data_IF_779681727474
#
_entry.id   IF_779681727474
#
_cell.length_a   1.000
_cell.length_b   1.000
_cell.length_c   1.000
_cell.angle_alpha   90.00
_cell.angle_beta   90.00
_cell.angle_gamma   90.00
#
_symmetry.space_group_name_H-M   'P 1'
#
loop_
_entity.id
_entity.type
_entity.pdbx_description
1 polymer ?
#
# COMPACT_ATOMS: atom_id res chain seq x y z
N UNK A 1 10.76 3.24 -7.48
CA UNK A 1 9.78 3.98 -6.38
C UNK A 1 9.06 4.92 -6.64
N UNK A 2 10.25 5.69 -7.72
CA UNK A 2 9.25 6.90 -8.01
C UNK A 2 8.27 7.42 -8.38
N UNK A 3 7.83 6.57 -9.32
CA UNK A 3 6.31 6.16 -9.87
C UNK A 3 5.47 6.38 -8.66
N UNK A 4 5.54 5.47 -7.64
CA UNK A 4 4.58 5.19 -6.34
C UNK A 4 4.65 6.39 -5.97
N UNK A 5 5.43 7.07 -5.22
CA UNK A 5 5.76 8.19 -4.45
C UNK A 5 5.42 9.81 -5.36
N UNK A 6 5.41 9.45 -6.65
CA UNK A 6 4.61 10.47 -7.81
C UNK A 6 3.57 10.52 -7.83
N UNK A 7 2.50 9.65 -7.94
CA UNK A 7 1.17 9.29 -7.76
C UNK A 7 0.96 9.62 -7.00
N UNK A 8 1.61 9.07 -5.51
CA UNK A 8 0.40 9.26 -3.81
C UNK A 8 0.60 10.93 -3.75
N UNK A 9 1.96 11.88 -4.10
CA UNK A 9 1.65 13.39 -4.19
C UNK A 9 1.48 13.90 -4.84
N UNK A 10 0.60 13.70 -6.22
CA UNK A 10 -0.21 14.39 -6.73
C UNK A 10 -1.86 13.62 -6.34
N UNK A 11 -1.71 12.78 -5.68
CA UNK A 11 -3.10 12.14 -5.22
C UNK A 11 -3.41 12.63 -4.00
N UNK A 12 -2.19 13.32 -2.95
CA UNK A 12 -2.46 13.65 -1.66
C UNK A 12 -3.00 15.10 -1.39
N UNK A 13 -2.99 15.88 -3.08
CA UNK A 13 -3.43 17.16 -3.34
C UNK A 13 -4.45 17.14 -4.26
N UNK A 14 -5.31 15.90 -4.81
CA UNK A 14 -6.55 16.01 -5.27
C UNK A 14 -7.15 14.80 -4.71
N UNK A 15 -7.24 14.42 -3.88
CA UNK A 15 -8.07 13.48 -3.31
C UNK A 15 -9.62 13.62 -3.38
N UNK A 16 -10.15 13.70 -4.21
CA UNK A 16 -11.62 13.17 -4.04
C UNK A 16 -11.78 11.97 -6.05
N UNK A 17 -13.01 11.36 -6.23
CA UNK A 17 -13.07 10.57 -6.77
C UNK A 17 -13.15 11.05 -8.48
N UNK A 18 -13.28 11.88 -8.49
CA UNK A 18 -13.34 12.40 -10.34
C UNK A 18 -11.82 12.63 -10.92
N UNK A 19 -10.78 13.33 -10.09
CA UNK A 19 -9.72 13.39 -10.22
C UNK A 19 -8.73 11.70 -10.56
N UNK A 20 -9.41 11.30 -9.24
CA UNK A 20 -9.31 9.52 -9.37
C UNK A 20 -9.23 8.99 -10.50
N UNK A 21 -10.51 8.65 -11.56
CA UNK A 21 -10.72 8.42 -11.83
C UNK A 21 -10.34 8.50 -13.18
N UNK A 22 -9.96 9.88 -13.66
CA UNK A 22 -9.14 10.77 -14.54
C UNK A 22 -7.47 9.77 -14.37
N UNK A 23 -7.50 9.82 -13.38
CA UNK A 23 -5.97 9.50 -13.27
C UNK A 23 -5.31 8.14 -12.94
N UNK A 24 -6.30 7.24 -13.21
CA UNK A 24 -6.11 5.74 -13.07
C UNK A 24 -5.52 5.05 -13.49
N UNK A 25 -5.20 5.32 -14.69
CA UNK A 25 -3.73 4.51 -15.60
C UNK A 25 -2.63 4.70 -14.28
N UNK A 26 -2.52 5.71 -14.28
CA UNK A 26 -1.51 6.32 -13.46
C UNK A 26 -0.80 5.12 -11.60
N UNK A 27 -2.61 5.38 -11.31
CA UNK A 27 -2.78 4.39 -10.10
C UNK A 27 -2.44 3.14 -10.24
N UNK A 28 -2.71 2.89 -11.95
CA UNK A 28 -2.50 1.33 -11.94
C UNK A 28 -1.00 0.61 -12.62
N UNK A 29 -0.41 1.63 -12.81
CA UNK A 29 1.09 2.05 -13.13
C UNK A 29 2.02 1.84 -12.32
N UNK A 30 1.63 2.79 -10.95
CA UNK A 30 2.26 2.69 -9.86
C UNK A 30 1.53 1.38 -8.92
N UNK A 31 0.51 0.69 -8.53
CA UNK A 31 0.51 -0.33 -8.01
C UNK A 31 1.28 -1.31 -8.40
N UNK A 32 1.38 -1.80 -9.95
CA UNK A 32 2.21 -2.84 -10.78
C UNK A 32 3.32 -2.54 -9.75
N UNK A 33 4.31 -1.28 -9.95
CA UNK A 33 5.64 -1.38 -9.65
C UNK A 33 5.53 -1.80 -7.80
N UNK A 34 4.59 -1.59 -6.94
CA UNK A 34 4.18 -1.54 -5.74
C UNK A 34 4.20 -3.01 -5.62
N UNK A 35 3.87 -3.88 -6.63
CA UNK A 35 3.26 -5.28 -6.46
C UNK A 35 4.68 -5.76 -6.78
N UNK A 36 5.64 -5.38 -7.81
CA UNK A 36 6.91 -6.04 -8.19
C UNK A 36 7.56 -6.03 -7.19
N UNK A 37 7.67 -4.68 -6.21
CA UNK A 37 8.61 -4.63 -5.26
C UNK A 37 7.92 -5.34 -3.89
N UNK A 38 6.82 -5.36 -3.53
CA UNK A 38 6.30 -6.13 -2.58
C UNK A 38 6.86 -8.07 -2.88
N UNK A 39 6.81 -8.46 -4.18
CA UNK A 39 6.76 -9.70 -4.51
C UNK A 39 8.45 -10.14 -4.15
N UNK A 40 9.38 -9.20 -4.50
CA UNK A 40 11.07 -8.80 -4.03
C UNK A 40 11.06 -8.75 -2.41
N UNK A 41 10.30 -8.15 -1.67
CA UNK A 41 10.01 -7.74 -0.17
C UNK A 41 9.88 -9.41 0.57
N UNK A 42 8.66 -10.13 -0.21
CA UNK A 42 8.80 -11.78 1.05
C UNK A 42 9.66 -12.24 0.28
N UNK A 43 10.18 -12.51 -0.91
CA UNK A 43 11.36 -13.32 -1.42
C UNK A 43 12.40 -13.44 -0.25
N UNK A 44 12.96 -11.88 -0.39
CA UNK A 44 13.69 -11.35 0.46
C UNK A 44 13.67 -11.43 1.88
N UNK A 45 12.50 -11.71 2.70
CA UNK A 45 12.23 -12.01 4.07
C UNK A 45 12.53 -13.22 4.09
N UNK A 46 11.77 -14.49 3.03
CA UNK A 46 11.59 -15.51 2.68
C UNK A 46 12.78 -16.61 2.97
N UNK A 47 14.07 -15.99 2.51
CA UNK A 47 15.71 -15.60 2.83
C UNK A 47 15.83 -16.68 4.69
N UNK A 48 15.47 -15.50 5.55
CA UNK A 48 15.15 -15.66 6.91
C UNK A 48 14.64 -15.88 7.99
N UNK A 49 13.49 -15.95 7.25
CA UNK A 49 12.13 -16.50 8.30
C UNK A 49 11.24 -16.78 6.81
N UNK A 50 11.20 -18.39 7.39
CA UNK A 50 10.92 -19.52 6.34
C UNK A 50 9.05 -19.28 6.43
N UNK A 51 8.76 -18.78 7.61
CA UNK A 51 7.00 -19.27 7.89
C UNK A 51 6.31 -17.99 6.72
N UNK A 52 7.02 -17.09 6.11
CA UNK A 52 6.06 -16.54 5.13
C UNK A 52 6.21 -17.30 3.64
N UNK A 53 6.93 -17.74 3.64
CA UNK A 53 7.45 -18.56 2.40
C UNK A 53 5.74 -18.72 1.77
N UNK A 54 6.15 -18.36 0.56
CA UNK A 54 5.00 -19.03 -0.72
C UNK A 54 3.97 -18.38 -0.32
N UNK A 55 3.77 -16.84 0.28
CA UNK A 55 2.70 -15.62 0.03
C UNK A 55 2.88 -15.07 -1.43
N UNK A 56 1.66 -14.25 -1.83
CA UNK A 56 1.19 -13.70 -2.66
C UNK A 56 1.02 -12.48 -2.23
N UNK A 57 1.38 -11.65 -3.20
CA UNK A 57 1.40 -10.50 -3.02
C UNK A 57 0.01 -9.78 -2.36
N UNK A 58 -0.88 -10.29 -3.05
CA UNK A 58 -2.44 -10.19 -2.73
C UNK A 58 -2.47 -10.53 -1.26
N UNK A 59 -2.42 -11.40 -0.63
CA UNK A 59 -2.01 -11.45 0.87
C UNK A 59 -1.73 -10.42 1.54
N UNK A 60 -0.29 -9.98 1.44
CA UNK A 60 0.90 -8.83 2.16
C UNK A 60 -0.15 -7.44 1.82
N UNK A 61 -0.88 -7.43 0.77
CA UNK A 61 -0.98 -5.59 0.41
C UNK A 61 -2.60 -5.22 0.69
N UNK A 62 -2.82 -3.88 0.82
CA UNK A 62 -3.80 -3.32 1.12
C UNK A 62 -4.52 -2.50 -0.18
N UNK A 63 -5.96 -2.25 -0.11
CA UNK A 63 -6.65 -1.57 -0.89
C UNK A 63 -6.42 0.26 -0.86
N UNK A 64 -6.40 1.14 -2.12
CA UNK A 64 -5.97 2.35 -1.53
C UNK A 64 -7.36 2.88 -1.08
N UNK A 65 -8.77 2.83 -0.73
CA UNK A 65 -9.64 2.55 -0.45
C UNK A 65 -9.57 3.33 1.01
N UNK A 66 -10.02 4.26 1.02
CA UNK A 66 -10.23 4.46 2.91
C UNK A 66 -11.68 3.98 3.49
N UNK A 67 -11.89 3.85 4.68
CA UNK A 67 -12.94 3.53 5.37
C UNK A 67 -13.77 5.02 6.15
N UNK A 68 -14.60 5.44 5.62
CA UNK A 68 -14.95 6.68 5.81
C UNK A 68 -16.22 6.77 6.50
N UNK A 69 -17.14 5.49 7.29
CA UNK A 69 -17.83 5.82 7.98
C UNK A 69 -17.67 6.53 9.34
N UNK A 70 -16.58 6.59 9.79
CA UNK A 70 -16.24 7.47 11.76
C UNK A 70 -15.43 8.15 10.86
N UNK A 71 -14.72 8.40 9.86
CA UNK A 71 -13.72 9.36 9.80
C UNK A 71 -14.32 10.97 10.02
N UNK A 72 -13.80 11.89 10.27
CA UNK A 72 -14.37 13.39 9.97
C UNK A 72 -13.70 13.45 9.05
N UNK A 73 -12.55 13.72 8.72
CA UNK A 73 -12.29 13.75 7.20
C UNK A 73 -12.60 12.51 6.05
N UNK A 74 -12.81 13.09 4.95
CA UNK A 74 -13.71 12.16 4.22
C UNK A 74 -13.07 12.51 2.82
N UNK A 75 -11.38 12.59 2.42
CA UNK A 75 -10.91 12.16 1.29
C UNK A 75 -11.01 10.48 1.29
N UNK A 76 -11.47 9.95 0.07
CA UNK A 76 -12.24 8.98 -0.25
C UNK A 76 -10.25 7.79 -0.57
N UNK A 77 -9.50 8.04 -0.44
CA UNK A 77 -7.96 7.22 -0.73
C UNK A 77 -7.17 7.49 0.40
N UNK A 78 -6.34 6.66 0.69
CA UNK A 78 -5.36 6.76 1.05
C UNK A 78 -4.00 6.93 0.24
N UNK A 79 -3.50 8.14 1.07
CA UNK A 79 -2.42 9.26 0.24
C UNK A 79 -0.67 8.04 0.22
N UNK A 80 -1.08 6.69 0.79
CA UNK A 80 -0.01 5.79 0.97
C UNK A 80 -0.32 4.21 0.38
N UNK A 81 0.49 3.42 -0.08
CA UNK A 81 0.72 2.03 0.22
C UNK A 81 1.18 1.20 1.04
N UNK A 82 0.90 0.24 1.22
CA UNK A 82 1.58 -0.64 2.25
C UNK A 82 0.98 -1.88 2.29
N UNK A 83 2.50 -2.64 2.81
CA UNK A 83 2.31 -4.16 3.00
C UNK A 83 2.49 -5.02 3.74
N UNK A 84 1.58 -5.74 4.75
CA UNK A 84 2.18 -6.70 6.02
C UNK A 84 2.72 -8.23 5.25
N UNK A 85 3.59 -8.30 5.55
CA UNK A 85 4.49 -9.83 5.43
C UNK A 85 4.03 -11.02 6.32
N UNK A 86 3.41 -11.45 7.02
CA UNK A 86 3.29 -12.65 8.24
C UNK A 86 2.94 -13.57 7.78
N UNK A 87 2.77 -14.93 8.52
CA UNK A 87 2.83 -15.98 8.10
C UNK A 87 1.13 -16.29 8.18
N UNK A 88 0.88 -16.89 6.67
CA UNK A 88 -0.76 -16.74 6.91
C UNK A 88 -1.43 -16.02 6.00
N UNK A 89 -0.64 -14.70 5.33
CA UNK A 89 -1.19 -13.33 5.49
C UNK A 89 -1.83 -12.61 5.94
N UNK A 90 -2.02 -10.93 5.35
CA UNK A 90 -2.27 -9.92 6.71
C UNK A 90 -3.60 -10.38 7.24
N UNK A 91 -4.23 -10.88 7.03
CA UNK A 91 -5.13 -11.37 7.94
C UNK A 91 -5.04 -12.48 9.30
N UNK A 92 -4.16 -12.93 9.38
CA UNK A 92 -3.70 -14.26 10.03
C UNK A 92 -3.86 -14.41 11.36
N UNK A 93 -3.27 -12.88 11.99
CA UNK A 93 -3.42 -12.34 13.48
C UNK A 93 -2.30 -12.79 13.85
N UNK A 94 -0.98 -13.12 13.04
CA UNK A 94 0.41 -13.22 13.42
C UNK A 94 0.89 -12.18 13.36
N UNK A 95 2.39 -11.94 14.17
CA UNK A 95 3.11 -10.76 14.36
C UNK A 95 4.05 -10.74 12.74
N UNK A 96 4.64 -9.65 12.35
CA UNK A 96 5.21 -10.01 10.92
C UNK A 96 5.99 -8.18 10.61
N UNK A 97 6.00 -8.40 9.34
CA UNK A 97 7.25 -7.25 8.87
C UNK A 97 6.38 -6.28 8.06
N UNK A 98 5.97 -4.48 8.44
CA UNK A 98 5.39 -3.56 7.71
C UNK A 98 6.41 -3.34 6.95
N UNK A 99 5.78 -2.70 5.46
CA UNK A 99 6.57 -1.77 4.58
C UNK A 99 5.17 -0.29 4.44
N UNK A 100 5.97 0.20 4.37
CA UNK A 100 5.01 1.60 4.02
C UNK A 100 5.46 2.61 3.58
N UNK A 101 4.83 2.89 2.28
CA UNK A 101 5.20 4.59 1.75
C UNK A 101 4.03 5.26 1.07
N UNK A 102 4.16 6.54 1.45
CA UNK A 102 3.47 7.43 1.32
C UNK A 102 4.09 8.78 0.78
N UNK A 103 3.20 9.38 0.21
CA UNK A 103 3.26 11.05 -0.37
C UNK A 103 4.52 11.49 0.64
N UNK A 104 4.95 12.38 0.33
CA UNK A 104 5.89 13.39 1.20
C UNK A 104 4.88 14.24 1.98
N UNK A 105 4.10 13.65 3.26
CA UNK A 105 3.25 14.76 3.97
C UNK A 105 3.42 14.20 5.37
N UNK A 106 4.19 14.86 6.14
CA UNK A 106 4.21 14.27 7.51
C UNK A 106 3.34 13.87 8.57
N UNK A 107 2.64 12.84 8.39
CA UNK A 107 1.22 12.39 9.10
C UNK A 107 1.53 11.43 9.66
N UNK A 108 2.79 11.12 10.06
CA UNK A 108 2.97 10.37 11.49
C UNK A 108 2.42 11.01 12.65
N UNK A 109 1.43 10.45 12.45
CA UNK A 109 0.67 11.16 14.23
C UNK A 109 0.16 9.37 14.45
N UNK A 110 1.30 8.68 15.01
CA UNK A 110 1.06 7.36 15.84
C UNK A 110 0.49 7.95 17.32
#
# INVERSE_FOLDING_TARGET
MERVTGFLSLLSQNNNKEWFDAHKSQYKEALEVFQDFTTELINGIATFDKAVSGLSVKDCTFRIYRDLRFSPDKTPYKTYMGAYVCPGGKKSGFAGYYFHIGAAVNDWSG
#
